data_IF_824315311607
#
_entry.id   IF_824315311607
#
_cell.length_a   1.000
_cell.length_b   1.000
_cell.length_c   1.000
_cell.angle_alpha   90.00
_cell.angle_beta   90.00
_cell.angle_gamma   90.00
#
_symmetry.space_group_name_H-M   'P 1'
#
loop_
_entity.id
_entity.type
_entity.pdbx_description
1 polymer ?
#
# COMPACT_ATOMS: atom_id res chain seq x y z
N UNK A 1 20.08 -12.55 -7.28
CA UNK A 1 19.72 -11.56 -7.46
C UNK A 1 18.07 -11.35 -8.15
N UNK A 2 17.09 -11.12 -7.70
CA UNK A 2 15.28 -11.31 -8.01
C UNK A 2 15.55 -10.53 -9.09
N UNK A 3 13.76 -10.57 -9.54
CA UNK A 3 13.55 -9.60 -10.82
C UNK A 3 14.10 -7.85 -10.55
N UNK A 4 13.32 -7.53 -8.97
CA UNK A 4 13.39 -6.32 -8.14
C UNK A 4 14.57 -6.04 -7.59
N UNK A 5 15.63 -7.00 -8.40
CA UNK A 5 17.22 -5.96 -8.10
C UNK A 5 17.60 -6.40 -6.53
N UNK A 6 16.96 -6.95 -5.83
CA UNK A 6 17.20 -7.59 -4.25
C UNK A 6 17.42 -9.06 -4.55
N UNK A 7 18.60 -9.11 -3.54
CA UNK A 7 18.27 -10.42 -3.56
C UNK A 7 17.28 -11.71 -2.16
N UNK A 8 16.83 -12.73 -2.47
CA UNK A 8 16.07 -13.49 -1.67
C UNK A 8 16.74 -14.22 -0.65
N UNK A 9 15.99 -13.89 0.53
CA UNK A 9 16.33 -14.36 1.75
C UNK A 9 16.10 -16.32 2.12
N UNK A 10 15.36 -16.46 1.08
CA UNK A 10 14.99 -18.16 1.41
C UNK A 10 16.87 -18.68 1.23
N UNK A 11 17.16 -19.46 2.13
CA UNK A 11 18.16 -20.08 2.07
C UNK A 11 18.25 -21.58 1.61
N UNK A 12 17.32 -22.17 1.48
CA UNK A 12 16.82 -23.47 0.86
C UNK A 12 16.83 -23.84 -0.35
N UNK A 13 17.86 -22.90 -1.24
CA UNK A 13 17.75 -23.25 -2.29
C UNK A 13 16.93 -23.68 -3.49
N UNK A 14 15.32 -22.79 -3.24
CA UNK A 14 14.07 -23.45 -3.82
C UNK A 14 14.13 -21.90 -4.74
N UNK A 15 13.29 -21.98 -5.93
CA UNK A 15 12.88 -21.12 -7.12
C UNK A 15 11.49 -21.35 -6.95
N UNK A 16 10.60 -20.44 -5.73
CA UNK A 16 9.41 -20.29 -6.09
C UNK A 16 8.90 -20.13 -7.41
N UNK A 17 8.93 -18.96 -7.64
CA UNK A 17 8.63 -18.20 -8.93
C UNK A 17 9.01 -19.61 -10.01
N UNK A 18 9.74 -20.38 -10.23
CA UNK A 18 10.11 -21.65 -11.03
C UNK A 18 8.95 -22.73 -10.93
N UNK A 19 9.18 -22.90 -9.75
CA UNK A 19 7.73 -23.94 -9.26
C UNK A 19 6.28 -23.31 -9.43
N UNK A 20 6.17 -22.18 -9.07
CA UNK A 20 4.47 -21.57 -9.98
C UNK A 20 4.15 -21.93 -11.44
N UNK A 21 5.37 -21.49 -12.04
CA UNK A 21 5.22 -21.63 -13.24
C UNK A 21 5.16 -22.98 -13.65
N UNK A 22 5.82 -24.21 -13.26
CA UNK A 22 5.89 -25.61 -13.28
C UNK A 22 4.60 -26.13 -12.99
N UNK A 23 4.03 -25.48 -12.25
CA UNK A 23 2.62 -25.83 -11.67
C UNK A 23 1.49 -25.14 -12.32
N UNK A 24 1.59 -24.14 -13.51
CA UNK A 24 0.72 -23.85 -14.46
C UNK A 24 0.03 -22.59 -14.84
N UNK A 25 1.23 -21.44 -12.99
CA UNK A 25 0.45 -19.67 -12.95
C UNK A 25 1.13 -19.28 -14.04
N UNK A 26 0.22 -18.67 -14.84
CA UNK A 26 0.95 -17.21 -15.14
C UNK A 26 1.85 -16.88 -14.64
N UNK A 27 3.03 -16.21 -14.68
CA UNK A 27 3.79 -14.89 -14.00
C UNK A 27 3.58 -13.85 -14.20
N UNK A 28 3.66 -12.56 -13.53
CA UNK A 28 3.51 -10.92 -13.85
C UNK A 28 4.14 -10.92 -12.87
N UNK A 29 4.93 -9.47 -13.12
CA UNK A 29 5.62 -8.52 -12.61
C UNK A 29 5.86 -7.27 -12.43
N UNK A 30 4.53 -6.22 -13.21
CA UNK A 30 4.34 -4.63 -13.14
C UNK A 30 2.45 -5.00 -14.45
N UNK A 31 2.20 -3.29 -14.02
CA UNK A 31 1.22 -3.45 -14.51
C UNK A 31 0.50 -3.85 -15.84
N UNK A 32 1.88 -3.70 -16.55
CA UNK A 32 1.82 -3.43 -18.68
C UNK A 32 1.61 -5.14 -18.70
N UNK A 33 2.01 -6.22 -18.07
CA UNK A 33 2.06 -7.52 -18.16
C UNK A 33 0.88 -7.86 -17.61
N UNK A 34 0.42 -7.34 -16.14
CA UNK A 34 -0.77 -7.73 -15.27
C UNK A 34 -1.66 -7.47 -16.32
N UNK A 35 -2.28 -6.11 -17.40
CA UNK A 35 -3.01 -5.87 -18.05
C UNK A 35 -3.17 -6.52 -19.29
N UNK A 36 -2.00 -7.46 -19.63
CA UNK A 36 -1.67 -8.21 -20.88
C UNK A 36 -2.01 -9.63 -20.93
N UNK A 37 -2.68 -10.08 -19.51
CA UNK A 37 -2.72 -11.86 -19.44
C UNK A 37 -3.92 -12.02 -20.15
N UNK A 38 -3.39 -13.23 -20.52
CA UNK A 38 -4.44 -13.87 -21.75
C UNK A 38 -5.94 -14.49 -20.59
N UNK A 39 -7.03 -13.98 -21.66
CA UNK A 39 -8.30 -14.47 -21.26
C UNK A 39 -8.74 -16.05 -20.72
N UNK A 40 -7.69 -16.96 -21.46
CA UNK A 40 -8.08 -18.14 -20.60
C UNK A 40 -6.95 -18.63 -19.67
N UNK A 41 -6.20 -17.35 -18.91
CA UNK A 41 -6.00 -17.14 -17.85
C UNK A 41 -6.86 -17.79 -16.45
N UNK A 42 -5.76 -18.97 -16.00
CA UNK A 42 -6.77 -19.47 -15.12
C UNK A 42 -6.12 -19.53 -13.52
N UNK A 43 -4.79 -19.82 -13.73
CA UNK A 43 -3.67 -19.39 -12.18
C UNK A 43 -2.79 -17.80 -12.45
N UNK A 44 -3.04 -17.28 -11.52
CA UNK A 44 -1.80 -15.89 -11.96
C UNK A 44 -1.40 -15.93 -10.51
N UNK A 45 0.21 -15.99 -10.53
CA UNK A 45 1.11 -15.19 -9.70
C UNK A 45 1.51 -13.69 -9.95
N UNK A 46 1.32 -13.17 -8.93
CA UNK A 46 1.69 -11.57 -9.18
C UNK A 46 2.49 -11.18 -8.45
N UNK A 47 3.84 -10.91 -8.81
CA UNK A 47 4.63 -10.06 -7.70
C UNK A 47 5.27 -8.41 -8.33
N UNK A 48 5.12 -7.44 -7.65
CA UNK A 48 5.38 -6.11 -7.65
C UNK A 48 6.54 -5.63 -7.02
N UNK A 49 7.00 -6.20 -6.32
CA UNK A 49 7.96 -5.45 -5.63
C UNK A 49 8.60 -6.45 -4.85
N UNK A 50 10.44 -6.17 -4.36
CA UNK A 50 11.05 -7.12 -3.77
C UNK A 50 10.58 -7.28 -2.39
N UNK A 51 10.11 -6.31 -1.46
CA UNK A 51 9.71 -5.89 -0.60
C UNK A 51 7.80 -5.35 -1.06
N UNK A 52 7.91 -4.17 -0.10
CA UNK A 52 6.64 -3.54 -0.51
C UNK A 52 6.87 -2.52 -2.09
N UNK A 53 5.13 -1.90 -2.19
CA UNK A 53 4.87 -1.55 -3.24
C UNK A 53 4.62 0.09 -2.97
N UNK A 54 4.89 0.58 -1.90
CA UNK A 54 5.17 1.53 -1.29
C UNK A 54 6.54 1.97 -0.58
N UNK A 55 6.59 3.27 -0.09
CA UNK A 55 7.88 3.40 1.09
C UNK A 55 7.43 4.14 2.05
N UNK A 56 7.00 2.87 2.98
CA UNK A 56 6.92 3.29 4.11
C UNK A 56 7.87 4.35 5.12
N UNK A 57 8.41 5.41 4.70
CA UNK A 57 9.28 5.77 5.53
C UNK A 57 8.33 7.14 5.97
N UNK A 58 8.56 8.21 6.89
CA UNK A 58 8.35 9.40 7.37
C UNK A 58 8.08 10.40 5.93
N UNK A 59 7.27 10.99 5.91
CA UNK A 59 6.91 12.01 4.77
C UNK A 59 8.27 12.88 4.65
N UNK A 60 8.87 13.37 5.58
CA UNK A 60 10.24 13.82 4.89
C UNK A 60 11.37 13.32 4.82
N UNK A 61 11.35 12.16 4.87
CA UNK A 61 12.43 10.95 4.81
C UNK A 61 12.33 10.70 2.98
N UNK A 62 11.02 10.51 2.92
CA UNK A 62 10.41 10.16 1.36
C UNK A 62 10.81 11.72 0.22
N UNK A 63 10.29 12.65 1.12
CA UNK A 63 11.17 13.91 0.41
C UNK A 63 12.48 14.31 -0.20
N UNK A 64 13.57 13.78 1.34
CA UNK A 64 14.61 13.99 0.71
C UNK A 64 15.58 13.12 0.04
N UNK A 65 14.79 11.80 0.00
CA UNK A 65 14.65 10.53 -0.79
C UNK A 65 14.29 11.01 -2.60
N UNK A 66 13.90 11.59 -3.03
CA UNK A 66 13.14 12.05 -3.90
C UNK A 66 12.13 11.31 -4.28
N UNK A 67 11.27 10.44 -3.07
CA UNK A 67 10.88 9.34 -3.62
C UNK A 67 9.32 9.66 -3.45
N UNK A 68 8.14 9.37 -4.12
CA UNK A 68 6.54 9.23 -3.71
C UNK A 68 6.45 8.07 -2.44
N UNK A 69 5.09 7.77 -1.65
CA UNK A 69 4.46 7.04 -1.10
C UNK A 69 4.84 5.81 -1.29
N UNK A 70 4.46 5.64 -2.82
CA UNK A 70 4.27 4.83 -3.78
C UNK A 70 5.35 4.59 -5.48
N UNK A 71 5.35 3.47 -5.59
CA UNK A 71 5.94 2.90 -7.23
C UNK A 71 7.53 2.91 -6.78
N UNK A 72 8.39 1.94 -7.01
CA UNK A 72 9.53 1.61 -6.72
C UNK A 72 10.51 1.94 -7.72
N UNK A 73 11.82 1.99 -7.55
CA UNK A 73 12.70 1.87 -8.78
C UNK A 73 13.65 0.44 -8.69
N UNK A 74 13.93 -0.29 -9.90
CA UNK A 74 14.97 -0.75 -9.76
C UNK A 74 16.49 -0.47 -9.59
N UNK A 75 17.54 -1.21 -10.08
CA UNK A 75 19.21 -0.75 -9.71
C UNK A 75 19.30 -0.13 -10.41
N UNK A 76 18.79 -0.24 -12.04
CA UNK A 76 19.21 0.52 -12.69
C UNK A 76 17.85 2.07 -13.25
N UNK A 77 17.15 2.37 -11.98
CA UNK A 77 16.82 3.57 -11.79
C UNK A 77 15.22 3.43 -12.70
N UNK A 78 14.80 2.26 -12.95
CA UNK A 78 14.05 1.81 -13.81
C UNK A 78 12.54 2.20 -13.11
N UNK A 79 11.49 2.60 -13.29
CA UNK A 79 10.39 2.51 -12.79
C UNK A 79 9.42 0.98 -12.75
N UNK A 80 9.17 0.43 -11.01
CA UNK A 80 8.71 -0.71 -11.41
C UNK A 80 7.25 -1.00 -11.91
N UNK A 81 6.88 0.12 -11.89
CA UNK A 81 5.38 0.48 -13.00
C UNK A 81 4.60 -0.90 -12.38
N UNK A 82 4.29 -0.40 -10.91
CA UNK A 82 3.38 -1.32 -10.15
C UNK A 82 2.00 -1.21 -10.02
N UNK A 83 0.92 -2.17 -10.06
CA UNK A 83 -0.36 -1.89 -10.25
C UNK A 83 -1.35 -0.98 -8.49
N UNK A 84 -2.42 -0.52 -8.40
CA UNK A 84 -2.59 -0.21 -6.99
C UNK A 84 -3.45 -1.91 -6.86
N UNK A 85 -3.72 -1.60 -5.53
CA UNK A 85 -4.62 -2.95 -5.43
C UNK A 85 -6.62 -3.02 -5.88
N UNK A 86 -7.10 -1.80 -6.35
CA UNK A 86 -8.35 -1.68 -7.15
C UNK A 86 -7.54 -2.69 -8.68
N UNK A 87 -6.79 -2.06 -9.37
CA UNK A 87 -6.06 -2.76 -10.49
C UNK A 87 -5.69 -4.44 -10.34
N UNK A 88 -5.47 -4.70 -9.20
CA UNK A 88 -5.49 -6.10 -8.80
C UNK A 88 -6.30 -6.74 -8.87
N UNK A 89 -7.34 -6.05 -8.00
CA UNK A 89 -8.75 -6.76 -8.03
C UNK A 89 -9.41 -6.69 -9.45
N UNK A 90 -9.36 -5.82 -10.13
CA UNK A 90 -10.10 -5.84 -11.51
C UNK A 90 -9.31 -6.95 -12.24
N UNK A 91 -7.99 -7.44 -11.87
CA UNK A 91 -7.49 -8.41 -12.64
C UNK A 91 -8.27 -9.53 -12.08
N UNK A 92 -8.01 -10.09 -11.03
CA UNK A 92 -8.60 -11.22 -9.84
C UNK A 92 -9.78 -12.12 -10.15
N UNK A 93 -11.08 -10.54 -10.25
CA UNK A 93 -12.64 -10.98 -10.41
C UNK A 93 -12.73 -11.53 -11.31
N UNK A 94 -12.54 -11.24 -12.39
CA UNK A 94 -12.51 -12.11 -14.16
C UNK A 94 -12.38 -13.53 -14.04
N UNK A 95 -10.98 -14.13 -13.62
CA UNK A 95 -10.35 -14.92 -13.06
C UNK A 95 -11.00 -16.13 -11.97
N UNK A 96 -11.07 -15.07 -10.64
CA UNK A 96 -12.12 -16.00 -9.52
C UNK A 96 -13.67 -16.37 -9.75
N UNK A 97 -13.65 -15.12 -10.75
CA UNK A 97 -15.81 -15.45 -10.75
C UNK A 97 -15.72 -16.69 -12.23
N UNK A 98 -15.43 -16.93 -12.55
CA UNK A 98 -15.09 -17.78 -13.68
C UNK A 98 -15.00 -19.60 -13.08
N UNK A 99 -15.10 -19.69 -11.97
CA UNK A 99 -15.52 -21.10 -11.02
C UNK A 99 -17.04 -21.12 -11.02
N UNK A 100 -17.73 -22.03 -11.19
CA UNK A 100 -19.18 -22.10 -11.39
C UNK A 100 -18.96 -22.63 -9.96
N UNK A 101 -18.32 -23.62 -8.54
CA UNK A 101 -18.26 -23.39 -7.09
C UNK A 101 -18.47 -22.07 -6.18
N UNK A 102 -18.56 -20.60 -7.50
CA UNK A 102 -17.74 -19.69 -6.74
C UNK A 102 -16.67 -19.07 -6.10
N UNK A 103 -16.27 -18.41 -5.21
CA UNK A 103 -14.71 -17.82 -5.08
C UNK A 103 -14.76 -17.05 -3.68
N UNK A 104 -13.15 -16.84 -3.54
CA UNK A 104 -13.63 -15.91 -1.93
C UNK A 104 -12.40 -15.13 -2.39
N UNK A 105 -12.25 -14.00 -1.81
CA UNK A 105 -11.05 -12.58 -2.24
C UNK A 105 -10.92 -12.29 -0.93
N UNK A 106 -9.82 -12.19 -0.45
CA UNK A 106 -9.15 -11.13 0.62
C UNK A 106 -8.29 -10.60 -0.38
N UNK A 107 -8.53 -9.24 0.01
CA UNK A 107 -7.57 -8.04 -0.10
C UNK A 107 -7.28 -6.58 1.06
N UNK A 108 -5.81 -6.57 0.46
CA UNK A 108 -5.47 -5.86 1.82
C UNK A 108 -4.84 -4.71 1.00
N UNK A 109 -4.99 -3.51 1.86
CA UNK A 109 -3.85 -2.38 1.31
C UNK A 109 -3.26 -2.23 2.58
N UNK A 110 -2.01 -2.48 2.63
CA UNK A 110 -1.02 -2.52 3.93
C UNK A 110 -0.64 -1.30 4.25
N UNK A 111 -0.63 -0.60 2.90
CA UNK A 111 0.36 0.69 3.43
C UNK A 111 -0.76 1.68 4.38
N UNK A 112 -1.96 1.02 4.84
CA UNK A 112 -2.78 2.14 5.69
C UNK A 112 -2.63 1.62 6.97
N UNK A 113 -1.78 0.89 7.41
CA UNK A 113 -0.81 0.26 8.66
C UNK A 113 0.84 0.93 8.72
N UNK A 114 1.67 0.75 8.10
CA UNK A 114 2.57 0.78 7.62
C UNK A 114 3.25 2.07 7.75
N UNK A 115 2.04 3.02 6.57
CA UNK A 115 2.38 4.79 6.74
C UNK A 115 2.50 5.07 7.67
N UNK A 116 1.36 4.46 8.88
CA UNK A 116 0.42 4.99 9.85
C UNK A 116 1.58 5.20 10.98
N UNK A 117 2.02 4.03 11.18
CA UNK A 117 3.43 3.44 11.59
C UNK A 117 4.38 4.43 12.15
N UNK A 118 4.81 5.13 10.47
CA UNK A 118 5.91 5.88 10.37
C UNK A 118 5.68 7.23 10.75
N UNK A 119 4.19 7.68 10.62
CA UNK A 119 3.63 9.09 10.91
C UNK A 119 4.09 9.72 9.81
N UNK A 120 3.41 8.74 8.48
CA UNK A 120 3.29 9.60 7.08
C UNK A 120 1.57 9.54 6.80
N UNK A 121 1.43 10.80 7.67
CA UNK A 121 -0.29 10.82 7.14
C UNK A 121 -0.55 11.29 5.51
N UNK A 122 0.55 11.48 4.96
CA UNK A 122 0.00 11.55 3.21
C UNK A 122 -0.23 10.29 2.50
N UNK A 123 0.78 10.04 3.16
CA UNK A 123 1.01 8.38 2.77
C UNK A 123 -0.39 7.44 3.28
N UNK A 124 -0.65 7.60 4.58
CA UNK A 124 -2.48 6.88 4.92
C UNK A 124 -3.07 7.04 4.22
N UNK A 125 -3.42 8.75 4.14
CA UNK A 125 -4.42 9.67 3.10
C UNK A 125 -4.57 8.35 1.64
N UNK A 126 -3.03 8.71 1.07
CA UNK A 126 -3.42 7.78 -0.32
C UNK A 126 -3.51 6.37 0.09
N UNK A 127 -3.04 5.54 0.97
CA UNK A 127 -3.75 3.97 0.69
C UNK A 127 -4.82 3.95 1.18
N UNK A 128 -5.55 5.28 1.88
CA UNK A 128 -7.06 4.61 2.30
C UNK A 128 -7.57 5.28 1.08
N UNK A 129 -7.04 5.93 0.29
CA UNK A 129 -7.99 6.14 -1.07
C UNK A 129 -7.55 4.97 -2.50
N UNK A 130 -6.91 4.17 -2.06
CA UNK A 130 -6.32 3.13 -2.78
C UNK A 130 -7.55 1.87 -2.60
N UNK A 131 -7.60 2.06 -1.03
CA UNK A 131 -8.65 0.83 -0.64
C UNK A 131 -9.62 1.10 -0.79
N UNK A 132 -10.15 2.59 -1.09
CA UNK A 132 -11.64 3.07 -1.29
C UNK A 132 -11.78 2.64 -2.85
N UNK A 133 -10.58 2.90 -4.02
CA UNK A 133 -11.34 3.03 -5.02
C UNK A 133 -10.81 1.04 -5.72
N UNK A 134 -10.46 0.49 -4.67
CA UNK A 134 -10.61 -0.93 -4.49
C UNK A 134 -12.00 -1.39 -4.09
N UNK A 135 -12.68 -0.70 -3.21
CA UNK A 135 -13.84 -1.06 -2.74
C UNK A 135 -14.94 -0.40 -3.91
N UNK A 136 -14.46 0.27 -4.60
CA UNK A 136 -15.01 1.21 -5.88
C UNK A 136 -15.61 -0.80 -6.88
N UNK A 137 -14.44 -1.10 -6.97
CA UNK A 137 -14.39 -2.09 -8.36
C UNK A 137 -14.95 -2.94 -7.46
N UNK A 138 -15.22 -3.75 -6.36
CA UNK A 138 -15.86 -4.65 -5.30
C UNK A 138 -17.33 -4.53 -5.74
N UNK A 139 -17.82 -3.19 -5.06
CA UNK A 139 -18.95 -2.72 -4.98
C UNK A 139 -19.56 -3.20 -6.80
N UNK A 140 -19.02 -2.44 -7.97
CA UNK A 140 -19.14 -2.57 -8.85
C UNK A 140 -19.43 -4.09 -9.68
N UNK A 141 -18.32 -5.14 -9.21
CA UNK A 141 -18.52 -6.21 -9.75
C UNK A 141 -20.19 -6.91 -9.11
N UNK A 142 -20.16 -6.50 -7.64
CA UNK A 142 -21.81 -7.05 -6.97
C UNK A 142 -22.79 -6.49 -7.95
N UNK A 143 -22.54 -5.32 -8.02
CA UNK A 143 -24.00 -4.74 -9.11
C UNK A 143 -24.33 -5.04 -10.23
N UNK A 144 -23.14 -5.17 -11.11
CA UNK A 144 -23.23 -5.38 -12.50
C UNK A 144 -22.97 -6.56 -12.87
N UNK A 145 -22.13 -7.75 -11.83
CA UNK A 145 -21.99 -8.90 -12.63
C UNK A 145 -22.58 -10.02 -11.85
N UNK A 146 -22.22 -10.10 -10.60
CA UNK A 146 -23.04 -11.08 -9.26
C UNK A 146 -23.23 -10.36 -8.03
N UNK A 147 -24.89 -10.21 -8.06
CA UNK A 147 -25.52 -9.48 -6.89
C UNK A 147 -25.68 -10.51 -5.85
N UNK A 148 -25.40 -11.54 -5.45
CA UNK A 148 -25.27 -13.03 -4.79
C UNK A 148 -23.79 -13.11 -4.24
N UNK A 149 -22.61 -11.77 -4.09
CA UNK A 149 -21.64 -11.83 -3.38
C UNK A 149 -21.93 -11.39 -2.50
N UNK A 150 -21.11 -11.83 -0.93
CA UNK A 150 -21.07 -11.05 0.08
C UNK A 150 -19.64 -10.15 0.29
N UNK A 151 -19.91 -9.03 0.50
CA UNK A 151 -18.61 -8.06 0.72
C UNK A 151 -18.51 -8.00 2.42
N UNK A 152 -17.91 -8.06 3.16
CA UNK A 152 -17.06 -7.34 4.43
C UNK A 152 -15.80 -6.47 4.27
N UNK A 153 -16.03 -5.68 4.98
CA UNK A 153 -14.35 -4.71 5.21
C UNK A 153 -14.74 -4.63 6.66
N UNK A 154 -13.53 -4.67 7.12
CA UNK A 154 -12.75 -4.40 8.46
C UNK A 154 -11.19 -4.20 8.40
N UNK A 155 -10.84 -3.54 9.80
CA UNK A 155 -9.49 -3.77 10.04
C UNK A 155 -8.85 -4.22 11.14
N UNK A 156 -7.67 -4.89 10.77
CA UNK A 156 -7.03 -5.78 11.79
C UNK A 156 -7.06 -5.18 13.08
N UNK A 157 -6.38 -3.75 12.89
CA UNK A 157 -5.85 -2.84 14.43
C UNK A 157 -6.11 -1.47 13.70
N UNK A 158 -5.75 -0.57 14.55
CA UNK A 158 -5.56 0.84 14.57
C UNK A 158 -3.74 1.18 14.63
N UNK A 159 -3.17 2.13 13.23
CA UNK A 159 -2.31 2.58 13.21
C UNK A 159 -1.88 4.17 13.56
N UNK A 160 -0.74 4.04 14.87
CA UNK A 160 -0.67 5.54 15.50
C UNK A 160 -1.27 6.24 15.45
N UNK A 161 -3.17 6.12 15.70
CA UNK A 161 -4.22 6.93 16.44
C UNK A 161 -3.85 8.48 15.64
N UNK A 162 -4.08 8.38 13.82
CA UNK A 162 -4.06 9.63 13.10
C UNK A 162 -5.50 10.54 13.56
N UNK A 163 -4.70 11.54 13.81
CA UNK A 163 -5.54 12.48 13.79
C UNK A 163 -5.41 14.01 13.28
N UNK A 164 -6.79 14.45 13.21
CA UNK A 164 -6.49 15.97 13.05
C UNK A 164 -6.67 16.90 14.32
N UNK A 165 -5.63 17.81 14.70
CA UNK A 165 -5.02 18.30 15.54
C UNK A 165 -4.70 19.90 15.51
N UNK A 166 -5.82 20.93 15.94
CA UNK A 166 -5.83 22.43 16.12
C UNK A 166 -5.13 22.59 17.27
N UNK A 167 -3.49 23.32 17.16
CA UNK A 167 -3.00 24.28 18.09
C UNK A 167 -4.10 25.10 18.95
N UNK A 168 -3.42 25.01 20.19
CA UNK A 168 -4.01 26.71 20.77
C UNK A 168 -2.65 27.01 21.93
N UNK A 169 -2.90 28.19 22.72
CA UNK A 169 -4.06 29.14 20.94
C UNK A 169 -3.81 29.17 19.98
N UNK A 170 -5.05 29.85 19.28
CA UNK A 170 -4.51 30.06 17.68
C UNK A 170 -3.81 31.25 17.40
N UNK A 171 -2.31 30.70 18.03
CA UNK A 171 -1.20 31.75 17.81
C UNK A 171 -1.28 31.89 15.87
N UNK A 172 -1.09 32.89 15.60
CA UNK A 172 -0.83 33.04 14.26
C UNK A 172 0.22 32.03 13.63
N UNK A 173 -0.11 31.94 12.33
CA UNK A 173 0.61 30.54 12.19
C UNK A 173 2.03 30.45 12.37
N UNK A 174 2.70 29.30 13.28
CA UNK A 174 3.73 29.03 13.94
C UNK A 174 4.66 29.74 12.85
N UNK A 175 6.06 30.47 13.26
CA UNK A 175 7.57 31.26 12.57
C UNK A 175 7.41 30.08 11.69
N UNK A 176 8.08 30.54 10.35
CA UNK A 176 8.50 29.34 9.30
C UNK A 176 9.24 28.78 9.76
N UNK A 177 10.18 28.13 10.71
CA UNK A 177 11.36 28.04 11.07
C UNK A 177 10.96 27.01 12.45
N UNK A 178 9.79 25.95 12.61
CA UNK A 178 9.67 24.86 13.73
C UNK A 178 11.16 24.02 13.23
N UNK A 179 12.29 23.93 13.76
CA UNK A 179 13.51 23.11 13.74
C UNK A 179 13.39 21.76 14.46
N UNK A 180 11.86 20.94 14.52
CA UNK A 180 11.58 19.85 15.79
C UNK A 180 10.28 20.45 15.46
N UNK A 181 9.73 19.32 14.80
CA UNK A 181 8.21 18.17 14.99
C UNK A 181 7.51 18.74 16.65
N UNK A 182 6.22 19.21 16.47
CA UNK A 182 5.56 19.65 17.13
C UNK A 182 5.44 18.22 17.39
N UNK A 183 5.05 17.72 18.76
CA UNK A 183 4.28 16.62 19.33
C UNK A 183 3.67 16.66 20.36
N UNK A 184 2.12 15.88 19.83
CA UNK A 184 0.75 15.60 21.04
C UNK A 184 0.92 15.18 21.92
N UNK A 185 0.89 15.90 23.23
CA UNK A 185 0.56 15.03 24.39
C UNK A 185 0.08 13.76 24.44
N UNK A 186 0.19 12.29 25.08
CA UNK A 186 -0.63 11.12 24.88
C UNK A 186 -0.83 11.25 26.25
N UNK A 187 -1.86 10.69 26.56
CA UNK A 187 -2.57 10.16 28.07
C UNK A 187 -1.50 8.89 28.70
N UNK A 188 -0.56 9.25 29.42
CA UNK A 188 1.11 8.73 29.98
C UNK A 188 -0.03 7.38 30.49
N UNK A 189 -0.20 6.42 29.84
CA UNK A 189 -0.43 4.91 30.46
C UNK A 189 0.50 4.00 30.58
N UNK A 190 1.36 4.25 30.37
CA UNK A 190 2.59 3.74 31.15
C UNK A 190 4.13 5.07 31.51
N UNK A 191 4.78 4.95 31.56
CA UNK A 191 6.13 5.63 31.93
C UNK A 191 6.70 5.95 30.75
N UNK A 192 6.43 5.35 30.02
CA UNK A 192 7.37 5.91 28.60
C UNK A 192 6.34 6.82 27.68
N UNK A 193 7.04 8.04 27.61
CA UNK A 193 7.07 9.68 27.18
C UNK A 193 6.60 8.77 25.57
N UNK A 194 5.63 8.53 25.20
CA UNK A 194 5.63 8.47 23.67
C UNK A 194 5.18 10.02 23.17
N UNK A 195 6.27 9.84 22.13
CA UNK A 195 5.70 11.56 21.34
C UNK A 195 5.14 11.15 20.19
N UNK A 196 4.04 11.78 20.04
CA UNK A 196 3.18 11.81 18.61
C UNK A 196 3.78 12.94 17.87
N UNK A 197 4.32 12.85 16.88
CA UNK A 197 4.91 14.00 16.15
C UNK A 197 3.70 14.52 15.04
N UNK A 198 2.87 15.58 14.80
CA UNK A 198 2.45 16.46 13.85
C UNK A 198 2.59 15.90 12.79
N UNK A 199 2.09 15.69 11.72
CA UNK A 199 2.23 15.84 10.14
C UNK A 199 1.21 16.24 9.19
N UNK A 200 1.89 17.18 8.25
CA UNK A 200 0.77 17.86 7.81
C UNK A 200 0.39 18.78 7.86
N UNK A 201 0.55 20.40 6.50
CA UNK A 201 0.50 20.32 5.42
C UNK A 201 1.54 20.54 4.61
N UNK A 202 2.77 21.68 5.44
CA UNK A 202 4.31 21.91 5.14
C UNK A 202 5.13 21.63 6.32
N UNK A 203 5.38 20.41 6.53
CA UNK A 203 6.38 20.02 7.52
C UNK A 203 7.39 20.77 6.97
N UNK A 204 7.93 22.05 6.89
CA UNK A 204 8.95 22.61 7.02
C UNK A 204 9.52 22.21 5.35
N UNK A 205 9.19 22.53 3.68
CA UNK A 205 9.45 24.42 3.45
C UNK A 205 8.97 24.33 1.75
N UNK A 206 8.26 25.73 1.76
CA UNK A 206 7.72 25.71 0.59
C UNK A 206 8.85 25.67 -0.92
N UNK A 207 8.28 25.23 -2.08
CA UNK A 207 9.70 25.67 -2.98
C UNK A 207 10.60 26.70 -3.14
#
# INVERSE_FOLDING_TARGET
VGRFGQEGIRENGRNLIDEAIAAGFTVVFNLDQLQSILEDTTKLLSIFAAEDTYNDNPEEQNQSLGLDNYGQFLPDGTLTNQPTVAQMLEAALPILSADPDGFMVVLEEEGTDNLGNDNNSRGVLEALLRGDDALGVAMDFIREQDPNTLLITAADSEASGVQVWQPTPFAPALPETIDSALTLFVNPTDTETFQNPVDGTEGRVPP
#
